data_IF_539538381371
#
_entry.id   IF_539538381371
#
_cell.length_a   1.000
_cell.length_b   1.000
_cell.length_c   1.000
_cell.angle_alpha   90.00
_cell.angle_beta   90.00
_cell.angle_gamma   90.00
#
_symmetry.space_group_name_H-M   'P 1'
#
loop_
_entity.id
_entity.type
_entity.pdbx_description
1 polymer ?
#
# COMPACT_ATOMS: atom_id res chain seq x y z
N UNK A 1 -5.39 -20.06 -9.13
CA UNK A 1 -6.50 -20.00 -7.94
C UNK A 1 -7.96 -20.11 -7.87
N UNK A 2 -8.97 -20.67 -7.58
CA UNK A 2 -9.91 -21.00 -7.50
C UNK A 2 -11.02 -19.65 -7.43
N UNK A 3 -12.10 -19.83 -8.37
CA UNK A 3 -12.78 -18.49 -8.79
C UNK A 3 -13.10 -17.93 -7.42
N UNK A 4 -14.18 -18.73 -6.29
CA UNK A 4 -14.76 -18.70 -5.00
C UNK A 4 -13.42 -17.35 -4.71
N UNK A 5 -12.25 -17.76 -4.06
CA UNK A 5 -11.43 -17.06 -3.67
C UNK A 5 -10.76 -15.76 -3.95
N UNK A 6 -10.92 -16.00 -5.73
CA UNK A 6 -10.88 -14.75 -6.21
C UNK A 6 -11.31 -13.45 -6.08
N UNK A 7 -12.56 -14.00 -6.37
CA UNK A 7 -13.95 -13.36 -6.14
C UNK A 7 -14.38 -12.48 -4.65
N UNK A 8 -13.92 -13.15 -3.96
CA UNK A 8 -13.40 -12.39 -2.26
C UNK A 8 -12.27 -11.79 -1.83
N UNK A 9 -10.66 -12.28 -2.53
CA UNK A 9 -10.03 -11.51 -1.80
C UNK A 9 -9.51 -10.26 -2.96
N UNK A 10 -10.15 -10.43 -4.16
CA UNK A 10 -10.00 -9.12 -4.97
C UNK A 10 -10.87 -7.86 -4.74
N UNK A 11 -12.06 -7.89 -4.56
CA UNK A 11 -12.77 -6.98 -3.53
C UNK A 11 -12.81 -6.36 -2.06
N UNK A 12 -11.93 -7.58 -1.68
CA UNK A 12 -11.96 -7.10 0.13
C UNK A 12 -10.13 -6.07 0.10
N UNK A 13 -9.06 -7.07 -1.28
CA UNK A 13 -7.98 -6.48 -1.44
C UNK A 13 -7.97 -4.58 -1.90
N UNK A 14 -8.39 -4.78 -2.79
CA UNK A 14 -9.68 -3.21 -3.15
C UNK A 14 -9.60 -2.27 -1.83
N UNK A 15 -10.50 -2.62 -0.59
CA UNK A 15 -11.16 -2.19 0.66
C UNK A 15 -9.94 -2.03 1.18
N UNK A 16 -9.33 -2.52 1.74
CA UNK A 16 -8.17 -2.81 2.76
C UNK A 16 -7.25 -3.15 2.31
N UNK A 17 -6.42 -3.02 1.32
CA UNK A 17 -5.05 -3.61 0.92
C UNK A 17 -3.94 -2.38 0.41
N UNK A 18 -4.51 -1.65 1.20
CA UNK A 18 -3.92 0.10 0.59
C UNK A 18 -2.70 0.35 1.14
N UNK A 19 -2.16 -0.49 1.51
CA UNK A 19 -0.24 -0.21 1.89
C UNK A 19 0.55 0.61 1.47
N UNK A 20 0.26 0.55 0.61
CA UNK A 20 1.46 1.72 -0.16
C UNK A 20 1.00 3.27 -0.55
N UNK A 21 -0.22 3.54 -0.51
CA UNK A 21 -0.84 4.85 -0.35
C UNK A 21 -1.18 4.95 1.01
N UNK A 22 -1.77 4.46 1.84
CA UNK A 22 -2.00 4.88 3.36
C UNK A 22 -0.87 4.61 4.51
N UNK A 23 0.36 3.64 4.26
CA UNK A 23 1.27 2.96 5.26
C UNK A 23 2.63 4.31 4.17
N UNK A 24 3.35 3.22 3.25
CA UNK A 24 4.69 4.00 2.77
C UNK A 24 4.51 5.33 2.38
N UNK A 25 3.62 5.66 1.90
CA UNK A 25 3.62 7.60 1.37
C UNK A 25 3.59 8.09 2.30
N UNK A 26 2.29 8.19 3.33
CA UNK A 26 2.39 8.77 4.40
C UNK A 26 3.68 9.57 5.34
N UNK A 27 4.55 8.40 5.41
CA UNK A 27 5.79 7.78 5.94
C UNK A 27 6.72 8.21 5.36
N UNK A 28 6.75 8.48 3.91
CA UNK A 28 8.24 8.48 3.15
C UNK A 28 8.00 10.30 3.09
N UNK A 29 6.76 10.77 3.16
CA UNK A 29 6.30 12.21 3.09
C UNK A 29 6.58 12.78 4.71
N UNK A 30 6.59 12.44 5.40
CA UNK A 30 6.94 12.81 7.17
C UNK A 30 8.25 12.88 7.04
N UNK A 31 8.95 11.85 6.78
CA UNK A 31 10.06 11.64 6.73
C UNK A 31 10.92 12.82 6.02
N UNK A 32 10.90 12.81 4.59
CA UNK A 32 11.30 14.00 3.72
C UNK A 32 10.92 15.12 4.17
N UNK A 33 9.97 15.66 4.72
CA UNK A 33 10.04 16.97 5.54
C UNK A 33 10.48 17.09 6.67
N UNK A 34 10.89 16.46 7.84
CA UNK A 34 11.59 16.15 8.95
C UNK A 34 13.12 16.47 8.46
N UNK A 35 13.33 15.46 7.56
CA UNK A 35 14.82 15.34 7.01
C UNK A 35 15.17 17.13 6.23
N UNK A 36 14.55 17.69 6.00
CA UNK A 36 14.47 19.09 5.32
C UNK A 36 14.58 20.42 6.01
N UNK A 37 13.53 19.59 7.31
CA UNK A 37 13.72 20.88 8.17
C UNK A 37 14.75 20.38 9.33
N UNK A 38 15.57 19.79 9.78
CA UNK A 38 16.03 19.39 10.51
C UNK A 38 15.55 19.17 11.92
N UNK A 39 14.24 18.72 11.92
CA UNK A 39 13.46 18.05 13.07
C UNK A 39 13.99 16.33 13.16
N UNK A 40 14.13 15.90 14.50
CA UNK A 40 14.51 15.08 15.23
C UNK A 40 13.15 14.50 15.78
N UNK A 41 12.31 13.25 15.64
CA UNK A 41 11.07 12.85 16.58
C UNK A 41 12.08 11.57 17.57
N UNK A 42 11.04 11.82 18.41
CA UNK A 42 11.49 10.62 19.49
C UNK A 42 10.83 9.41 18.99
N UNK A 43 11.34 8.24 19.61
CA UNK A 43 10.79 6.62 19.30
C UNK A 43 8.58 6.80 19.35
N UNK A 44 8.67 7.49 20.37
CA UNK A 44 7.15 7.65 20.77
C UNK A 44 6.65 8.46 19.36
N UNK A 45 6.63 9.59 19.00
CA UNK A 45 6.77 9.82 17.94
C UNK A 45 5.88 8.99 16.35
N UNK A 46 7.73 8.00 16.36
CA UNK A 46 7.26 6.83 15.26
C UNK A 46 6.39 5.90 15.47
N UNK A 47 6.02 5.69 16.80
CA UNK A 47 4.74 4.80 17.11
C UNK A 47 4.10 5.36 16.92
N UNK A 48 3.13 6.55 17.08
CA UNK A 48 2.50 6.64 17.49
C UNK A 48 1.73 6.94 15.69
N UNK A 49 2.87 7.15 14.87
CA UNK A 49 2.75 7.34 12.90
C UNK A 49 2.55 6.23 12.56
N UNK A 50 3.13 5.12 12.98
CA UNK A 50 3.07 3.81 12.67
C UNK A 50 1.61 3.25 12.69
N UNK A 51 1.10 3.61 14.15
CA UNK A 51 -0.27 3.16 14.53
C UNK A 51 -1.12 3.75 13.80
N UNK A 52 -1.26 4.95 13.60
CA UNK A 52 -2.16 6.09 12.82
C UNK A 52 -2.09 5.39 10.82
N UNK A 53 -1.27 5.24 10.84
CA UNK A 53 -1.02 4.41 9.52
C UNK A 53 -1.87 2.59 9.37
N UNK A 54 -1.45 2.52 10.39
CA UNK A 54 -2.24 1.04 10.35
C UNK A 54 -4.04 1.14 10.41
N UNK A 55 -4.48 2.16 11.22
CA UNK A 55 -6.00 2.51 11.23
C UNK A 55 -6.03 3.09 9.76
N UNK A 56 -5.64 4.12 9.27
CA UNK A 56 -5.69 4.24 8.30
C UNK A 56 -6.04 3.36 7.50
N UNK A 57 -5.51 2.37 7.01
CA UNK A 57 -4.93 1.50 5.83
C UNK A 57 -6.12 0.55 6.06
N UNK A 58 -6.55 0.19 7.44
CA UNK A 58 -7.93 -0.46 7.36
C UNK A 58 -9.05 0.06 6.75
N UNK A 59 -9.02 1.98 6.98
CA UNK A 59 -10.17 2.42 6.61
C UNK A 59 -10.34 2.78 5.45
N UNK A 60 -9.69 2.81 4.90
CA UNK A 60 -9.31 3.36 3.42
C UNK A 60 -9.20 2.67 2.17
N UNK A 61 -11.03 2.88 1.20
CA UNK A 61 -10.79 2.27 0.32
C UNK A 61 -10.16 2.82 -1.05
N UNK A 62 -9.82 1.61 -1.84
CA UNK A 62 -9.03 2.17 -3.18
C UNK A 62 -9.81 3.53 -3.95
N UNK A 63 -9.47 4.80 -3.66
CA UNK A 63 -10.35 5.48 -4.56
C UNK A 63 -9.27 6.74 -5.14
N UNK A 64 -9.38 7.11 -5.94
CA UNK A 64 -8.65 8.27 -6.75
C UNK A 64 -7.54 9.20 -5.97
N UNK A 65 -6.77 9.73 -5.44
CA UNK A 65 -6.28 10.52 -4.47
C UNK A 65 -6.31 9.91 -3.11
N UNK A 66 -6.39 8.94 -2.55
CA UNK A 66 -6.46 8.37 -1.61
C UNK A 66 -5.35 8.25 -0.84
N UNK A 67 -3.50 8.16 -1.75
CA UNK A 67 -2.54 8.89 -0.70
C UNK A 67 -2.30 10.35 -0.03
N UNK A 68 -2.76 11.36 -1.06
CA UNK A 68 -2.90 12.82 -0.48
C UNK A 68 -3.93 12.96 0.21
N UNK A 69 -5.65 12.12 0.46
CA UNK A 69 -5.99 11.83 1.61
C UNK A 69 -5.69 11.57 2.76
N UNK A 70 -4.81 10.33 2.63
CA UNK A 70 -4.62 10.03 4.25
C UNK A 70 -2.87 10.81 4.35
N UNK A 71 -2.21 11.29 3.35
CA UNK A 71 -1.00 11.96 4.17
C UNK A 71 -2.00 13.12 4.68
N UNK A 72 -2.38 13.67 4.63
CA UNK A 72 -3.48 15.31 4.89
C UNK A 72 -3.95 14.83 6.41
N UNK A 73 -4.23 13.57 6.35
CA UNK A 73 -4.85 13.10 7.86
C UNK A 73 -3.87 12.70 8.90
N UNK A 74 -2.77 11.84 8.15
CA UNK A 74 -1.65 11.67 8.89
C UNK A 74 -0.85 13.16 9.53
N UNK A 75 -0.61 13.90 9.01
CA UNK A 75 0.48 15.49 8.85
C UNK A 75 -0.65 15.69 10.27
N UNK A 76 -2.13 16.12 9.80
CA UNK A 76 -2.87 16.29 10.58
C UNK A 76 -2.60 15.87 12.50
N UNK A 77 -2.85 14.80 12.50
CA UNK A 77 -2.79 13.68 13.38
C UNK A 77 -1.71 13.88 14.14
N UNK A 78 -0.41 14.33 13.52
CA UNK A 78 0.83 14.06 13.93
C UNK A 78 1.29 15.89 14.24
N UNK A 79 0.71 16.57 14.29
CA UNK A 79 0.39 17.88 14.28
C UNK A 79 2.07 18.81 13.10
N UNK A 80 2.15 18.13 11.91
CA UNK A 80 2.80 18.38 10.82
C UNK A 80 2.32 19.23 9.79
N UNK A 81 2.90 20.41 9.37
CA UNK A 81 2.13 21.47 8.46
C UNK A 81 1.59 20.76 7.01
N UNK A 82 0.38 20.84 6.72
CA UNK A 82 -0.25 20.30 5.65
C UNK A 82 0.31 20.87 4.41
N UNK A 83 1.43 22.23 4.72
CA UNK A 83 1.75 22.62 3.21
C UNK A 83 2.52 21.80 2.77
N UNK A 84 3.31 20.92 3.38
CA UNK A 84 4.30 19.89 2.99
C UNK A 84 3.95 18.69 1.82
N UNK A 85 2.77 18.48 2.13
CA UNK A 85 2.16 17.45 0.99
C UNK A 85 1.58 18.39 -0.07
N UNK A 86 0.79 19.67 0.17
CA UNK A 86 0.71 20.45 -1.15
C UNK A 86 1.66 20.41 -1.63
N UNK A 87 3.09 20.17 -1.63
CA UNK A 87 4.25 20.91 -2.11
C UNK A 87 4.78 19.63 -3.02
N UNK A 88 4.16 18.40 -2.26
CA UNK A 88 4.93 16.83 -3.29
C UNK A 88 4.11 16.55 -3.75
N UNK A 89 2.35 17.12 -4.51
CA UNK A 89 1.91 16.62 -4.91
C UNK A 89 1.72 16.15 -6.20
N UNK A 90 2.81 17.03 -6.83
CA UNK A 90 3.33 16.76 -8.32
C UNK A 90 4.38 15.32 -8.74
N UNK A 91 5.03 15.13 -7.36
CA UNK A 91 5.60 13.96 -7.37
C UNK A 91 4.84 12.67 -6.98
N UNK A 92 3.71 12.98 -5.95
CA UNK A 92 2.43 11.97 -5.49
C UNK A 92 2.21 10.91 -7.06
N UNK A 93 1.84 12.20 -7.81
CA UNK A 93 1.37 11.36 -9.26
C UNK A 93 2.16 10.37 -10.18
N UNK A 94 3.68 10.38 -9.85
CA UNK A 94 5.04 9.50 -10.63
C UNK A 94 4.30 8.97 -9.65
N UNK A 95 4.94 8.60 -8.05
CA UNK A 95 4.69 7.58 -7.01
C UNK A 95 3.85 6.63 -7.26
N UNK A 96 2.90 7.19 -7.64
CA UNK A 96 1.54 6.48 -7.71
C UNK A 96 1.47 5.64 -8.14
N UNK A 97 1.91 5.19 -9.45
CA UNK A 97 2.01 4.02 -10.36
C UNK A 97 2.25 3.01 -9.82
N UNK A 98 3.66 3.11 -8.77
CA UNK A 98 4.57 2.03 -8.04
C UNK A 98 3.50 1.87 -7.14
N UNK A 99 2.93 2.59 -5.94
CA UNK A 99 2.29 2.03 -5.30
C UNK A 99 0.86 1.30 -5.82
N UNK A 100 0.39 1.95 -6.34
CA UNK A 100 -0.77 1.02 -6.81
C UNK A 100 -0.45 -0.45 -7.76
N UNK A 101 1.06 -0.51 -8.31
CA UNK A 101 1.68 -1.86 -8.80
C UNK A 101 1.69 -2.57 -7.36
N UNK A 102 2.64 -1.97 -6.53
CA UNK A 102 2.71 -2.68 -5.01
C UNK A 102 0.96 -3.41 -4.17
N UNK A 103 0.22 -2.27 -4.27
CA UNK A 103 -1.33 -2.64 -3.77
C UNK A 103 -1.53 -4.05 -4.50
N UNK A 104 -1.62 -4.32 -5.52
CA UNK A 104 -2.31 -4.55 -6.57
C UNK A 104 -1.57 -6.44 -6.30
N UNK A 105 -0.33 -6.22 -6.20
CA UNK A 105 0.47 -7.84 -6.42
C UNK A 105 0.56 -8.34 -4.92
N UNK A 106 0.34 -7.29 -3.59
CA UNK A 106 -0.57 -7.33 -2.37
C UNK A 106 -1.35 -8.26 -2.38
N UNK A 107 -2.20 -8.20 -3.05
CA UNK A 107 -3.76 -8.48 -3.09
C UNK A 107 -3.51 -9.53 -3.58
N UNK A 108 -3.10 -9.76 -4.71
CA UNK A 108 -2.84 -10.64 -5.82
C UNK A 108 -2.00 -11.93 -4.61
N UNK A 109 -0.98 -11.76 -4.08
CA UNK A 109 -0.32 -12.83 -3.37
C UNK A 109 -1.23 -13.13 -2.28
N UNK A 110 -1.67 -12.43 -1.42
CA UNK A 110 -2.71 -12.81 -0.69
C UNK A 110 -3.80 -14.12 -0.96
N UNK A 111 -4.25 -13.57 -2.51
CA UNK A 111 -5.31 -14.59 -3.02
C UNK A 111 -4.71 -15.87 -2.78
N UNK A 112 -3.17 -15.79 -3.81
CA UNK A 112 -2.55 -17.22 -3.93
C UNK A 112 -2.31 -17.95 -2.42
N UNK A 113 -1.72 -17.48 -1.73
CA UNK A 113 -1.92 -17.81 -0.38
C UNK A 113 -2.87 -18.34 0.43
N UNK A 114 -4.24 -17.73 0.61
CA UNK A 114 -5.33 -18.28 1.36
C UNK A 114 -5.96 -19.28 0.56
N UNK A 115 -5.43 -19.42 -1.52
CA UNK A 115 -6.08 -20.42 -1.98
C UNK A 115 -5.03 -22.07 -1.71
N UNK A 116 -3.77 -21.46 -1.65
CA UNK A 116 -2.82 -22.84 -1.35
C UNK A 116 -3.18 -23.46 0.43
N UNK A 117 -3.45 -22.96 1.30
CA UNK A 117 -3.68 -23.09 2.70
C UNK A 117 -5.47 -23.90 2.18
N UNK A 118 -5.69 -23.23 1.56
CA UNK A 118 -7.42 -23.92 1.55
C UNK A 118 -7.27 -25.44 0.56
N UNK A 119 -6.53 -25.66 -0.02
CA UNK A 119 -6.01 -26.66 -1.15
C UNK A 119 -6.87 -26.08 -2.47
N UNK A 120 -7.09 -24.71 -2.52
CA UNK A 120 -7.83 -24.41 -3.80
C UNK A 120 -6.93 -23.90 -4.84
N UNK A 121 -5.79 -23.80 -4.54
CA UNK A 121 -4.49 -23.47 -5.62
C UNK A 121 -4.17 -24.64 -6.87
N UNK A 122 -4.34 -24.26 -8.32
CA UNK A 122 -3.51 -25.21 -9.31
C UNK A 122 -2.39 -25.42 -8.87
N UNK A 123 -1.56 -26.13 -8.86
CA UNK A 123 -0.32 -25.93 -8.87
C UNK A 123 0.42 -26.44 -9.78
N UNK A 124 -0.43 -27.24 -11.00
CA UNK A 124 0.17 -27.38 -12.11
C UNK A 124 0.29 -26.03 -12.89
N UNK A 125 -0.98 -24.96 -13.03
CA UNK A 125 -0.72 -23.93 -13.97
C UNK A 125 -0.11 -22.64 -13.24
N UNK A 126 0.10 -22.81 -11.70
CA UNK A 126 1.43 -22.04 -10.88
C UNK A 126 2.75 -22.43 -12.09
N UNK A 127 3.08 -23.54 -11.81
CA UNK A 127 4.45 -23.55 -12.03
C UNK A 127 4.75 -23.48 -13.37
N UNK A 128 3.65 -23.96 -14.56
CA UNK A 128 3.66 -23.63 -16.19
C UNK A 128 3.63 -21.93 -16.20
N UNK A 129 3.50 -21.08 -15.34
CA UNK A 129 3.64 -20.11 -15.47
C UNK A 129 5.15 -19.01 -15.37
N UNK A 130 5.47 -19.49 -14.03
CA UNK A 130 6.50 -19.73 -13.82
C UNK A 130 7.93 -20.00 -14.69
N UNK A 131 7.63 -21.10 -15.24
CA UNK A 131 8.46 -21.55 -16.51
C UNK A 131 8.35 -21.23 -17.90
N UNK A 132 6.96 -20.41 -18.33
CA UNK A 132 7.16 -19.26 -18.87
C UNK A 132 7.81 -17.84 -18.83
N UNK A 133 8.26 -17.37 -17.49
CA UNK A 133 8.42 -16.26 -17.08
C UNK A 133 10.08 -16.88 -16.88
N UNK A 134 10.42 -18.00 -16.59
CA UNK A 134 11.98 -18.07 -17.28
C UNK A 134 12.26 -18.30 -18.26
N UNK A 135 11.55 -18.36 -19.28
CA UNK A 135 11.84 -18.62 -20.97
C UNK A 135 11.67 -17.21 -21.17
N UNK A 136 11.26 -16.07 -20.78
CA UNK A 136 11.30 -14.70 -21.21
C UNK A 136 9.71 -14.25 -22.39
N UNK A 137 8.86 -15.79 -22.31
CA UNK A 137 7.65 -15.84 -23.05
C UNK A 137 6.69 -15.39 -22.43
N UNK A 138 6.45 -13.96 -22.06
CA UNK A 138 5.33 -13.46 -21.17
C UNK A 138 4.98 -12.02 -22.22
#
# INVERSE_FOLDING_TARGET
VDEEVANFTAPLGTTIGMAGCTCVWPILLAMFYLNATGQSWGVSQYLVMCFMCLVLSLGSAGMPGVGVITAVSLFSAVNLPIAAVVLLIPINNITDMVRTLTNVTDASVCAAVVARQNGLLNDEVFAKEDEKLEKGEA
#
